data_IF_070141005707
#
_entry.id   IF_070141005707
#
_cell.length_a   1.000
_cell.length_b   1.000
_cell.length_c   1.000
_cell.angle_alpha   90.00
_cell.angle_beta   90.00
_cell.angle_gamma   90.00
#
_symmetry.space_group_name_H-M   'P 1'
#
loop_
_entity.id
_entity.type
_entity.pdbx_description
1 polymer ?
#
# COMPACT_ATOMS: atom_id res chain seq x y z
N UNK A 1 -65.89 12.61 22.30
CA UNK A 1 -65.27 11.28 22.80
C UNK A 1 -64.13 11.89 22.27
N UNK A 2 -62.97 11.53 23.14
CA UNK A 2 -61.40 11.69 23.16
C UNK A 2 -60.79 11.54 21.51
N UNK A 3 -59.75 12.30 21.34
CA UNK A 3 -58.67 12.98 21.63
C UNK A 3 -57.33 13.82 20.79
N UNK A 4 -56.38 14.39 21.32
CA UNK A 4 -55.74 14.92 20.76
C UNK A 4 -54.42 14.18 20.59
N UNK A 5 -53.75 14.41 19.76
CA UNK A 5 -52.01 13.58 19.59
C UNK A 5 -51.53 14.41 18.45
N UNK A 6 -50.22 15.28 18.95
CA UNK A 6 -49.35 15.54 17.91
C UNK A 6 -48.16 14.70 17.43
N UNK A 7 -47.67 14.88 15.96
CA UNK A 7 -45.99 14.73 15.84
C UNK A 7 -45.93 14.61 14.34
N UNK A 8 -45.42 15.82 13.86
CA UNK A 8 -43.96 16.63 13.66
C UNK A 8 -43.16 15.54 12.73
N UNK A 9 -42.51 16.32 11.87
CA UNK A 9 -40.56 15.77 10.87
C UNK A 9 -41.15 14.58 10.13
N UNK A 10 -40.46 15.22 9.15
CA UNK A 10 -39.31 15.90 8.31
C UNK A 10 -39.01 16.14 7.14
N UNK A 11 -38.23 17.03 6.69
CA UNK A 11 -37.99 16.98 5.25
C UNK A 11 -37.34 15.99 4.56
N UNK A 12 -37.33 15.69 3.68
CA UNK A 12 -36.66 14.25 2.81
C UNK A 12 -35.80 15.47 1.96
N UNK A 13 -34.92 16.29 1.86
CA UNK A 13 -34.23 17.14 1.13
C UNK A 13 -33.37 16.47 -0.05
N UNK A 14 -33.36 16.95 -1.08
CA UNK A 14 -32.34 16.32 -2.10
C UNK A 14 -30.87 16.35 -2.10
N UNK A 15 -30.14 14.94 -2.30
CA UNK A 15 -28.76 15.01 -2.51
C UNK A 15 -28.32 15.28 -3.56
N UNK A 16 -28.61 17.11 -3.78
CA UNK A 16 -27.77 17.41 -5.35
C UNK A 16 -26.39 16.92 -4.60
N UNK A 17 -25.72 16.59 -5.44
CA UNK A 17 -24.09 15.64 -5.41
C UNK A 17 -23.56 17.36 -6.17
N UNK A 18 -23.25 17.62 -5.25
CA UNK A 18 -22.19 19.51 -5.58
C UNK A 18 -20.63 19.02 -5.20
N UNK A 19 -20.09 18.77 -6.14
CA UNK A 19 -18.55 18.89 -6.32
C UNK A 19 -17.77 19.74 -5.60
N UNK A 20 -17.91 19.94 -4.20
CA UNK A 20 -16.44 20.61 -3.34
C UNK A 20 -14.98 19.90 -3.21
N UNK A 21 -14.30 20.46 -3.56
CA UNK A 21 -13.11 19.94 -3.74
C UNK A 21 -12.31 20.04 -2.73
N UNK A 22 -11.01 19.35 -2.32
CA UNK A 22 -10.38 18.23 -1.53
C UNK A 22 -10.13 19.92 -0.72
N UNK A 23 -10.78 20.28 0.74
CA UNK A 23 -10.20 20.71 1.49
C UNK A 23 -9.49 20.01 2.35
N UNK A 24 -7.91 20.45 2.72
CA UNK A 24 -7.45 19.86 3.15
C UNK A 24 -7.28 21.25 3.97
N UNK A 25 -7.53 21.08 5.65
CA UNK A 25 -7.54 22.19 6.27
C UNK A 25 -6.16 21.61 7.53
N UNK A 26 -5.31 22.61 7.13
CA UNK A 26 -4.02 22.60 8.38
C UNK A 26 -3.25 21.02 8.47
N UNK A 27 -2.48 21.11 7.65
CA UNK A 27 -0.93 20.67 7.58
C UNK A 27 -0.32 20.48 9.20
N UNK A 28 0.14 19.62 9.54
CA UNK A 28 1.05 20.18 10.55
C UNK A 28 2.34 19.79 9.95
N UNK A 29 3.55 20.74 10.95
CA UNK A 29 4.58 20.61 10.12
C UNK A 29 5.34 18.81 9.85
N UNK A 30 5.65 18.66 8.90
CA UNK A 30 6.36 17.56 8.43
C UNK A 30 5.85 16.73 6.61
N UNK A 31 4.58 17.27 6.63
CA UNK A 31 4.58 16.63 5.30
C UNK A 31 4.24 17.82 4.11
N UNK A 32 5.15 17.45 3.04
CA UNK A 32 5.12 17.89 1.81
C UNK A 32 4.03 17.55 0.89
N UNK A 33 2.79 18.47 0.85
CA UNK A 33 2.51 18.19 -0.07
C UNK A 33 2.19 18.91 -1.46
N UNK A 34 2.61 18.87 -2.61
CA UNK A 34 2.93 19.37 -3.97
C UNK A 34 1.60 18.57 -4.77
N UNK A 35 1.05 19.96 -5.24
CA UNK A 35 -0.24 19.49 -6.70
C UNK A 35 0.33 20.02 -8.02
N UNK A 36 0.48 19.40 -9.17
CA UNK A 36 0.69 19.80 -10.28
C UNK A 36 -0.42 18.77 -11.47
N UNK A 37 -1.11 20.31 -11.73
CA UNK A 37 -2.19 20.16 -13.22
C UNK A 37 -0.75 19.49 -13.91
N UNK A 38 -0.63 18.17 -14.51
CA UNK A 38 -0.17 18.00 -16.10
C UNK A 38 -1.48 18.20 -16.56
N UNK A 39 -0.64 18.82 -18.22
CA UNK A 39 -1.97 19.42 -19.21
C UNK A 39 -2.26 18.32 -20.07
N UNK A 40 -2.30 17.06 -19.37
CA UNK A 40 -2.92 15.60 -20.22
C UNK A 40 -4.20 15.09 -19.46
N UNK A 41 -4.52 16.10 -18.50
CA UNK A 41 -5.64 15.98 -17.61
C UNK A 41 -6.03 14.71 -16.50
N UNK A 42 -4.72 14.46 -15.85
CA UNK A 42 -4.06 13.66 -14.95
C UNK A 42 -4.11 14.58 -13.82
N UNK A 43 -4.37 14.39 -13.01
CA UNK A 43 -4.47 15.44 -11.32
C UNK A 43 -3.17 14.58 -10.43
N UNK A 44 -2.73 14.53 -10.81
CA UNK A 44 -1.34 14.29 -10.01
C UNK A 44 -0.89 15.17 -8.69
N UNK A 45 -1.21 14.39 -7.98
CA UNK A 45 -0.72 15.44 -6.26
C UNK A 45 0.59 14.10 -5.35
N UNK A 46 1.65 14.61 -5.70
CA UNK A 46 2.81 14.65 -4.67
C UNK A 46 2.66 14.34 -2.95
N UNK A 47 2.53 13.49 -2.39
CA UNK A 47 2.68 13.41 -1.28
C UNK A 47 3.96 12.79 -0.55
N UNK A 48 4.44 12.97 0.79
CA UNK A 48 5.67 12.42 1.62
C UNK A 48 5.59 12.94 2.97
N UNK A 49 6.11 12.23 3.83
CA UNK A 49 6.14 12.34 5.34
C UNK A 49 4.74 11.76 6.01
N UNK A 50 4.05 12.58 6.75
CA UNK A 50 2.96 12.46 7.84
C UNK A 50 2.07 13.45 7.58
N UNK A 51 0.90 13.17 7.01
CA UNK A 51 -0.29 13.81 7.19
C UNK A 51 -1.32 13.40 7.87
N UNK A 52 -1.48 14.81 8.47
CA UNK A 52 -2.72 14.81 9.87
C UNK A 52 -3.68 15.30 9.31
N UNK A 53 -5.12 14.71 8.63
CA UNK A 53 -6.34 15.33 8.59
C UNK A 53 -7.42 14.97 9.66
N UNK A 54 -8.32 15.71 9.25
CA UNK A 54 -10.04 15.00 9.48
C UNK A 54 -10.14 13.59 8.90
N UNK A 55 -9.95 14.20 7.71
CA UNK A 55 -10.38 13.19 6.71
C UNK A 55 -9.69 13.05 4.81
N UNK A 56 -9.06 12.05 4.68
CA UNK A 56 -8.39 11.80 3.53
C UNK A 56 -9.21 11.08 2.57
N UNK A 57 -9.34 11.71 1.01
CA UNK A 57 -9.53 11.32 0.04
C UNK A 57 -8.89 11.32 -1.09
N UNK A 58 -8.87 10.35 -2.02
CA UNK A 58 -8.10 9.92 -3.21
C UNK A 58 -9.20 9.86 -3.89
N UNK A 59 -9.68 11.22 -5.07
CA UNK A 59 -11.24 10.99 -6.19
C UNK A 59 -10.77 10.25 -7.53
N UNK A 60 -11.90 9.61 -7.81
CA UNK A 60 -12.29 8.44 -9.10
C UNK A 60 -10.77 9.01 -9.95
N UNK A 61 -10.37 10.41 -10.26
CA UNK A 61 -9.41 10.26 -11.57
C UNK A 61 -8.46 10.87 -10.59
N UNK A 62 -7.68 10.89 -10.10
CA UNK A 62 -7.13 11.71 -9.01
C UNK A 62 -5.70 10.16 -9.07
N UNK A 63 -4.45 10.84 -8.97
CA UNK A 63 -3.36 10.00 -8.26
C UNK A 63 -2.73 10.45 -7.37
N UNK A 64 -2.45 10.01 -6.35
CA UNK A 64 -1.95 10.59 -5.16
C UNK A 64 -0.63 9.98 -5.43
N UNK A 65 0.38 10.31 -5.63
CA UNK A 65 1.88 9.75 -5.58
C UNK A 65 2.89 10.12 -4.15
N UNK A 66 3.11 8.93 -3.57
CA UNK A 66 3.94 8.99 -2.30
C UNK A 66 5.56 8.88 -3.11
N UNK A 67 5.95 9.90 -2.67
CA UNK A 67 7.49 10.22 -3.04
C UNK A 67 8.36 9.16 -2.22
N UNK A 68 8.06 9.21 -0.81
CA UNK A 68 9.21 8.82 0.23
C UNK A 68 8.11 7.96 1.20
N UNK A 69 8.54 7.62 2.37
CA UNK A 69 7.21 6.95 3.11
C UNK A 69 6.26 7.85 3.33
N UNK A 70 5.24 7.60 3.60
CA UNK A 70 3.92 8.02 4.28
C UNK A 70 2.79 7.46 5.27
N UNK A 71 3.01 8.26 5.87
CA UNK A 71 1.77 8.07 7.53
C UNK A 71 0.84 8.92 7.12
N UNK A 72 -0.51 8.74 6.35
CA UNK A 72 -1.68 9.10 6.67
C UNK A 72 -2.39 9.05 7.82
N UNK A 73 -2.82 9.82 9.03
CA UNK A 73 -3.58 9.80 10.05
C UNK A 73 -4.89 10.61 10.02
N UNK A 74 -5.79 9.98 10.30
CA UNK A 74 -7.36 10.57 9.95
C UNK A 74 -8.23 10.36 11.22
N UNK A 75 -9.02 11.34 11.70
CA UNK A 75 -10.50 11.05 12.74
C UNK A 75 -11.25 10.70 12.18
N UNK A 76 -11.37 11.25 10.80
CA UNK A 76 -12.94 10.78 9.48
C UNK A 76 -11.76 9.56 9.00
N UNK A 77 -12.75 9.48 7.77
CA UNK A 77 -12.44 8.43 6.77
C UNK A 77 -11.47 7.99 6.11
N UNK A 78 -10.80 7.23 5.73
CA UNK A 78 -9.81 7.48 4.14
C UNK A 78 -10.49 6.77 3.21
N UNK A 79 -10.62 7.44 2.44
CA UNK A 79 -11.83 6.98 0.90
C UNK A 79 -10.24 6.85 -0.80
N UNK A 80 -10.16 5.64 -0.58
CA UNK A 80 -9.55 5.52 -1.79
C UNK A 80 -10.25 5.18 -2.84
N UNK A 81 -10.83 6.35 -4.22
CA UNK A 81 -11.56 5.78 -5.37
C UNK A 81 -10.66 6.13 -6.72
N UNK A 82 -9.55 6.58 -6.39
CA UNK A 82 -8.98 6.91 -7.62
C UNK A 82 -7.13 5.81 -7.28
N UNK A 83 -6.10 6.18 -7.43
CA UNK A 83 -5.07 5.73 -7.12
C UNK A 83 -4.31 6.41 -6.37
N UNK A 84 -3.83 5.39 -5.04
CA UNK A 84 -2.65 6.11 -4.37
C UNK A 84 -1.70 5.20 -4.41
N UNK A 85 -0.29 5.69 -5.06
CA UNK A 85 0.84 4.57 -4.97
C UNK A 85 2.24 4.86 -4.96
N UNK A 86 2.69 4.13 -3.94
CA UNK A 86 4.42 4.87 -3.57
C UNK A 86 4.65 4.82 -4.73
N UNK A 87 6.23 5.46 -5.11
CA UNK A 87 7.38 5.61 -6.01
C UNK A 87 8.60 4.99 -5.00
N UNK A 88 9.48 4.64 -5.93
CA UNK A 88 10.82 4.21 -5.92
C UNK A 88 11.78 5.20 -5.20
N UNK A 89 12.28 5.15 -3.96
CA UNK A 89 12.72 6.39 -3.06
C UNK A 89 14.41 6.32 -4.25
N UNK A 90 14.25 7.71 -4.15
CA UNK A 90 15.65 8.23 -5.05
C UNK A 90 16.85 8.75 -4.13
N UNK A 91 18.03 8.94 -4.53
CA UNK A 91 19.11 9.33 -3.16
C UNK A 91 20.02 8.53 -2.20
N UNK A 92 19.20 7.17 -1.84
CA UNK A 92 20.22 6.01 -1.65
C UNK A 92 21.03 5.12 -2.10
N UNK A 93 21.79 4.47 -1.73
CA UNK A 93 22.74 3.45 -2.58
C UNK A 93 21.84 2.34 -3.44
N UNK A 94 20.72 2.27 -2.57
CA UNK A 94 19.98 1.11 -2.91
C UNK A 94 18.53 1.90 -2.64
N UNK A 95 17.74 1.49 -4.05
CA UNK A 95 16.64 2.15 -4.13
C UNK A 95 15.37 1.47 -3.81
N UNK A 96 14.72 1.88 -2.72
CA UNK A 96 14.08 1.40 -1.89
C UNK A 96 12.61 1.55 -2.06
N UNK A 97 11.34 1.13 -2.15
CA UNK A 97 9.98 1.30 -2.34
C UNK A 97 9.32 2.08 -1.14
N UNK A 98 8.86 3.49 -1.58
CA UNK A 98 8.09 3.89 -0.51
C UNK A 98 6.36 2.99 0.27
N UNK A 99 6.56 3.54 1.78
CA UNK A 99 6.04 2.27 2.60
C UNK A 99 4.98 3.23 2.73
N UNK A 100 3.53 2.71 2.92
CA UNK A 100 2.01 3.44 2.87
C UNK A 100 1.51 3.02 4.61
N UNK A 101 1.69 3.60 5.05
CA UNK A 101 1.17 3.49 6.18
C UNK A 101 -0.62 4.62 6.68
N UNK A 102 -1.85 3.90 6.57
CA UNK A 102 -2.88 4.57 6.48
C UNK A 102 -3.48 4.33 7.90
N UNK A 103 -4.19 5.59 8.95
CA UNK A 103 -4.63 5.34 9.83
C UNK A 103 -6.05 6.10 9.95
N UNK A 104 -7.27 5.24 10.43
CA UNK A 104 -8.19 6.15 10.59
C UNK A 104 -9.10 5.43 11.76
N UNK A 105 -9.58 6.53 12.62
CA UNK A 105 -10.07 6.13 13.87
C UNK A 105 -11.59 5.77 13.34
N UNK A 106 -11.85 6.16 12.02
CA UNK A 106 -13.57 5.56 12.12
C UNK A 106 -13.47 4.47 10.58
N UNK A 107 -12.78 4.33 9.35
CA UNK A 107 -12.89 3.43 8.53
C UNK A 107 -12.10 3.89 7.47
N UNK A 108 -11.75 2.89 6.54
CA UNK A 108 -10.76 2.84 5.41
C UNK A 108 -11.75 2.47 4.19
N UNK A 109 -11.92 3.01 3.13
CA UNK A 109 -12.73 2.43 2.19
C UNK A 109 -11.53 1.97 0.92
N UNK A 110 -11.54 1.19 0.15
CA UNK A 110 -10.36 1.06 -1.14
C UNK A 110 -11.13 0.95 -2.00
N UNK A 111 -11.87 1.37 -3.29
CA UNK A 111 -12.49 1.40 -4.46
C UNK A 111 -12.17 1.35 -5.67
N UNK A 112 -10.53 2.51 -5.13
CA UNK A 112 -9.50 2.44 -6.55
C UNK A 112 -8.00 1.66 -6.43
N UNK A 113 -7.03 1.85 -6.51
CA UNK A 113 -5.72 1.08 -6.89
C UNK A 113 -5.53 1.59 -5.16
N UNK A 114 -4.79 1.56 -4.54
CA UNK A 114 -3.55 1.31 -3.30
C UNK A 114 -2.48 0.23 -3.63
N UNK A 115 -1.21 0.81 -3.93
CA UNK A 115 0.03 0.23 -4.02
C UNK A 115 1.16 0.87 -3.30
N UNK A 116 1.55 0.29 -2.83
CA UNK A 116 3.62 0.81 -2.08
C UNK A 116 4.34 0.67 -3.39
N UNK A 117 5.57 1.73 -2.66
CA UNK A 117 6.75 1.98 -3.89
C UNK A 117 7.32 0.37 -4.39
N UNK A 118 7.61 0.22 -5.63
CA UNK A 118 8.55 -0.53 -5.79
C UNK A 118 10.09 -1.04 -5.77
N UNK A 119 10.51 -1.97 -5.26
CA UNK A 119 12.13 -1.76 -5.15
C UNK A 119 12.80 -1.81 -6.48
N UNK A 120 13.69 -0.35 -6.66
CA UNK A 120 14.50 -0.22 -7.43
C UNK A 120 15.65 -1.28 -7.92
N UNK A 121 16.02 -1.14 -9.09
CA UNK A 121 16.90 -2.45 -9.70
C UNK A 121 18.29 -1.97 -9.12
N UNK A 122 19.16 -3.26 -8.96
CA UNK A 122 20.92 -3.11 -8.26
C UNK A 122 21.60 -2.46 -10.04
N UNK A 123 22.20 -1.58 -10.52
CA UNK A 123 22.56 -1.06 -11.12
C UNK A 123 24.02 -1.18 -11.42
N UNK A 124 24.74 -2.02 -10.44
CA UNK A 124 26.52 -2.77 -10.65
C UNK A 124 26.04 -4.05 -10.16
N UNK A 125 27.51 -4.37 -10.61
CA UNK A 125 28.32 -5.89 -10.56
C UNK A 125 27.65 -6.22 -9.21
N UNK A 126 27.39 -6.87 -8.51
CA UNK A 126 27.11 -7.74 -6.83
C UNK A 126 26.10 -6.59 -5.91
N UNK A 127 25.81 -5.70 -6.71
CA UNK A 127 24.45 -4.97 -6.24
C UNK A 127 22.98 -5.67 -5.96
N UNK A 128 22.72 -5.60 -4.73
CA UNK A 128 21.69 -5.49 -4.19
C UNK A 128 20.42 -5.23 -5.06
N UNK A 129 19.12 -5.79 -5.18
CA UNK A 129 18.11 -5.03 -5.97
C UNK A 129 17.41 -4.44 -4.10
N UNK A 130 16.61 -3.11 -4.75
CA UNK A 130 16.07 -2.21 -3.07
C UNK A 130 14.81 -3.26 -3.19
N UNK A 131 14.43 -3.54 -1.28
CA UNK A 131 12.94 -3.76 -1.14
C UNK A 131 11.56 -2.99 -1.52
N UNK A 132 10.45 -3.89 -2.03
CA UNK A 132 9.54 -3.02 -2.09
C UNK A 132 8.67 -2.45 -0.57
N UNK A 133 7.81 -1.49 -0.91
CA UNK A 133 7.18 -0.75 0.30
C UNK A 133 6.42 -1.61 0.81
N UNK A 134 6.46 -0.96 2.14
CA UNK A 134 5.10 -1.94 2.85
C UNK A 134 3.98 -0.97 2.75
N UNK A 135 2.29 -1.97 3.03
CA UNK A 135 1.41 -1.10 3.33
C UNK A 135 0.78 -1.56 4.47
N UNK A 136 0.74 -0.63 5.47
CA UNK A 136 -0.16 -0.77 6.81
C UNK A 136 -1.49 -0.09 7.21
N UNK A 137 -2.34 -0.72 6.99
CA UNK A 137 -3.22 -0.02 6.92
C UNK A 137 -4.31 -0.48 8.37
N UNK A 138 -5.02 1.00 9.18
CA UNK A 138 -5.27 0.69 10.59
C UNK A 138 -6.41 1.23 10.85
N UNK A 139 -7.71 0.75 11.15
CA UNK A 139 -8.78 1.38 11.18
C UNK A 139 -9.89 0.12 12.04
N UNK A 140 -11.38 0.48 12.60
CA UNK A 140 -12.07 -0.01 13.53
C UNK A 140 -12.45 -0.87 11.81
N UNK A 141 -12.90 -0.50 10.69
CA UNK A 141 -13.48 -0.94 9.79
C UNK A 141 -12.46 -1.30 8.31
N UNK A 142 -12.28 -1.86 7.56
CA UNK A 142 -11.06 -1.95 6.36
C UNK A 142 -11.70 -2.47 5.39
N UNK A 143 -11.98 -2.08 3.99
CA UNK A 143 -12.53 -2.63 2.74
C UNK A 143 -12.29 -2.30 2.02
N UNK A 144 -11.64 -3.37 0.48
CA UNK A 144 -11.77 -2.97 -0.66
C UNK A 144 -12.26 -4.06 -1.51
N UNK A 145 -12.25 -3.54 -2.73
CA UNK A 145 -13.04 -4.18 -3.33
C UNK A 145 -11.76 -5.20 -4.32
N UNK A 146 -10.68 -4.64 -4.15
CA UNK A 146 -9.66 -5.92 -4.94
C UNK A 146 -8.54 -6.46 -4.28
N UNK A 147 -8.33 -7.20 -4.49
CA UNK A 147 -6.65 -7.68 -3.24
C UNK A 147 -5.93 -6.05 -3.09
N UNK A 148 -5.78 -6.37 -2.35
CA UNK A 148 -4.01 -5.42 -1.85
C UNK A 148 -2.94 -6.63 -1.55
N UNK A 149 -2.14 -6.03 -2.53
CA UNK A 149 -0.42 -6.83 -3.11
C UNK A 149 0.30 -5.63 -2.44
N UNK A 150 0.91 -6.57 -1.43
CA UNK A 150 2.19 -5.94 -1.31
C UNK A 150 3.56 -5.51 -2.60
N UNK A 151 4.61 -4.33 -2.19
CA UNK A 151 5.42 -3.49 -3.53
C UNK A 151 6.49 -5.12 -3.89
N UNK A 152 6.97 -5.01 -4.92
CA UNK A 152 7.46 -5.72 -5.29
C UNK A 152 9.20 -5.76 -4.90
N UNK A 153 10.18 -6.17 -4.75
CA UNK A 153 11.62 -6.23 -4.86
C UNK A 153 12.13 -6.28 -6.22
N UNK A 154 13.15 -5.26 -5.95
CA UNK A 154 14.00 -4.87 -7.56
C UNK A 154 14.30 -5.78 -7.53
N UNK A 155 15.16 -6.19 -9.26
CA UNK A 155 16.25 -6.75 -9.37
C UNK A 155 17.65 -6.31 -8.99
N UNK A 156 18.59 -7.55 -8.53
CA UNK A 156 19.87 -7.30 -8.32
C UNK A 156 20.54 -7.25 -9.74
N UNK A 157 21.91 -6.45 -9.37
CA UNK A 157 22.86 -6.50 -10.70
C UNK A 157 23.26 -7.62 -10.68
N UNK A 158 24.24 -7.62 -11.53
CA UNK A 158 24.76 -8.71 -12.10
C UNK A 158 25.40 -9.63 -11.46
N UNK A 159 24.77 -11.07 -10.44
CA UNK A 159 25.69 -11.61 -9.37
C UNK A 159 25.05 -11.19 -8.12
N UNK A 160 24.42 -10.17 -8.34
CA UNK A 160 23.92 -9.41 -7.36
C UNK A 160 22.69 -9.66 -6.37
N UNK A 161 22.09 -10.08 -5.18
CA UNK A 161 20.44 -10.69 -4.57
C UNK A 161 19.28 -9.60 -5.30
N UNK A 162 18.44 -10.40 -5.37
CA UNK A 162 17.30 -9.75 -5.70
C UNK A 162 16.78 -9.08 -4.04
N UNK A 163 16.16 -7.74 -4.51
CA UNK A 163 14.63 -7.25 -3.19
C UNK A 163 14.03 -7.88 -2.70
N UNK A 164 13.84 -8.07 -1.30
CA UNK A 164 12.40 -8.57 -0.96
C UNK A 164 11.30 -7.62 -1.68
N UNK A 165 9.99 -8.22 -1.15
CA UNK A 165 8.74 -7.84 -1.43
C UNK A 165 8.26 -7.48 -0.10
N UNK A 166 7.60 -5.96 0.25
CA UNK A 166 7.02 -5.60 0.60
C UNK A 166 5.72 -6.22 1.70
N UNK A 167 5.73 -5.95 2.71
CA UNK A 167 4.83 -6.45 3.90
C UNK A 167 3.51 -6.01 3.59
N UNK A 168 2.64 -6.46 3.72
CA UNK A 168 0.84 -6.22 3.77
C UNK A 168 0.33 -6.13 5.02
N UNK A 169 -0.09 -5.35 6.04
CA UNK A 169 -0.07 -5.68 7.29
C UNK A 169 -1.95 -4.78 7.56
N UNK A 170 -3.19 -5.37 8.13
CA UNK A 170 -4.12 -4.89 8.47
C UNK A 170 -4.60 -5.15 9.79
N UNK A 171 -4.74 -3.96 10.07
CA UNK A 171 -5.70 -3.85 11.57
C UNK A 171 -7.13 -3.76 11.66
N UNK A 172 -8.02 -4.37 11.68
CA UNK A 172 -9.16 -3.77 11.51
C UNK A 172 -10.28 -4.90 12.99
N UNK A 173 -10.82 -3.96 13.43
CA UNK A 173 -12.24 -4.91 14.28
C UNK A 173 -12.81 -5.93 13.05
N UNK A 174 -13.04 -5.12 11.69
CA UNK A 174 -13.84 -5.76 10.83
C UNK A 174 -13.10 -5.71 9.21
N UNK A 175 -12.88 -6.77 8.51
CA UNK A 175 -11.76 -6.60 7.36
C UNK A 175 -12.72 -7.40 6.67
N UNK A 176 -13.16 -6.59 5.44
CA UNK A 176 -13.40 -7.15 3.89
C UNK A 176 -12.81 -7.07 3.16
N UNK A 177 -11.52 -7.60 2.93
CA UNK A 177 -10.11 -7.77 2.08
C UNK A 177 -9.51 -8.90 1.83
N UNK A 178 -9.35 -9.26 0.82
CA UNK A 178 -7.98 -9.84 0.46
C UNK A 178 -6.36 -9.41 0.48
N UNK A 179 -5.54 -10.52 1.10
CA UNK A 179 -4.28 -9.24 1.05
C UNK A 179 -3.33 -10.55 0.54
N UNK A 180 -2.16 -10.06 -0.52
CA UNK A 180 -0.85 -10.43 -0.51
C UNK A 180 -0.25 -9.91 -0.25
N UNK A 181 1.21 -10.83 0.12
CA UNK A 181 2.62 -9.86 0.42
C UNK A 181 3.22 -9.95 -0.97
N UNK A 182 4.18 -8.93 -1.32
CA UNK A 182 4.98 -8.01 -2.47
C UNK A 182 5.61 -9.02 -2.75
N UNK A 183 5.97 -9.68 -4.07
CA UNK A 183 6.74 -10.60 -5.02
C UNK A 183 8.22 -9.85 -4.16
N UNK A 184 9.21 -11.01 -4.05
CA UNK A 184 10.80 -10.97 -4.25
C UNK A 184 11.11 -10.40 -5.20
N UNK A 185 12.40 -10.02 -5.76
CA UNK A 185 13.30 -9.50 -6.94
C UNK A 185 13.98 -10.41 -7.02
N UNK A 186 14.03 -10.68 -8.47
CA UNK A 186 15.19 -11.79 -9.41
C UNK A 186 16.69 -11.33 -8.59
N UNK A 187 17.03 -12.18 -8.56
CA UNK A 187 18.74 -12.11 -8.27
C UNK A 187 19.49 -11.94 -9.88
N UNK A 188 20.46 -11.28 -9.82
CA UNK A 188 21.28 -10.91 -11.14
C UNK A 188 21.48 -11.77 -11.55
N UNK A 189 21.87 -11.77 -13.10
CA UNK A 189 22.47 -12.55 -14.30
C UNK A 189 24.18 -12.51 -13.65
N UNK A 190 24.81 -13.95 -13.94
CA UNK A 190 26.56 -13.65 -13.98
C UNK A 190 27.09 -12.79 -14.88
N UNK A 191 27.84 -11.95 -15.14
CA UNK A 191 29.16 -11.23 -15.69
C UNK A 191 29.99 -11.90 -15.65
N UNK A 192 30.55 -12.88 -16.47
CA UNK A 192 32.15 -12.97 -16.94
C UNK A 192 32.71 -11.99 -17.11
N UNK A 193 32.76 -10.89 -17.54
CA UNK A 193 33.58 -9.72 -17.54
C UNK A 193 33.73 -8.83 -16.42
N UNK A 194 33.07 -9.34 -15.25
CA UNK A 194 33.08 -8.51 -13.74
C UNK A 194 33.67 -9.80 -13.33
N UNK A 195 33.75 -10.96 -13.61
CA UNK A 195 34.35 -11.97 -12.83
C UNK A 195 33.30 -13.00 -11.67
N UNK A 196 31.83 -12.47 -11.72
CA UNK A 196 30.69 -12.91 -11.53
C UNK A 196 30.05 -14.13 -11.97
N UNK A 197 30.95 -15.14 -12.09
CA UNK A 197 30.00 -15.96 -13.04
C UNK A 197 29.26 -16.89 -12.69
N UNK A 198 28.88 -16.98 -11.30
CA UNK A 198 27.31 -17.23 -10.65
C UNK A 198 26.51 -15.84 -10.60
N UNK A 199 25.09 -16.27 -10.91
CA UNK A 199 24.11 -15.45 -10.60
C UNK A 199 23.96 -15.04 -9.05
N UNK A 200 23.39 -14.03 -9.01
CA UNK A 200 22.89 -14.13 -7.76
C UNK A 200 21.55 -14.35 -7.10
N UNK A 201 21.46 -14.50 -5.71
CA UNK A 201 20.05 -15.31 -5.49
C UNK A 201 19.23 -14.38 -5.75
N UNK A 202 17.68 -14.93 -5.71
CA UNK A 202 16.28 -14.12 -5.65
C UNK A 202 16.00 -13.28 -4.31
N UNK A 203 15.19 -12.52 -4.40
CA UNK A 203 14.75 -11.66 -2.61
C UNK A 203 13.56 -13.06 -2.36
N UNK A 204 13.36 -12.39 -1.12
CA UNK A 204 12.31 -12.66 -0.34
C UNK A 204 10.83 -12.28 -1.03
N UNK A 205 9.80 -13.09 -0.68
CA UNK A 205 8.22 -12.45 -0.60
C UNK A 205 8.34 -12.20 0.52
N UNK A 206 7.11 -11.08 0.41
CA UNK A 206 6.62 -10.02 1.54
C UNK A 206 5.31 -10.85 2.22
N UNK A 207 4.97 -10.46 3.26
CA UNK A 207 4.11 -11.32 3.94
C UNK A 207 3.03 -10.09 3.98
N UNK A 208 1.59 -11.32 4.33
CA UNK A 208 0.30 -11.05 4.50
C UNK A 208 -0.06 -11.23 5.47
N UNK A 209 -0.56 -10.19 6.55
CA UNK A 209 -1.30 -10.65 8.05
C UNK A 209 -2.39 -9.44 8.21
N UNK A 210 -3.55 -10.06 8.63
CA UNK A 210 -4.55 -9.36 9.17
C UNK A 210 -4.96 -9.71 11.11
N UNK A 211 -4.87 -8.81 11.40
CA UNK A 211 -5.79 -8.64 12.46
C UNK A 211 -7.06 -8.26 12.72
N UNK A 212 -7.76 -9.38 12.88
CA UNK A 212 -9.45 -8.56 12.80
C UNK A 212 -10.09 -9.86 12.59
N UNK A 213 -11.67 -9.55 12.79
CA UNK A 213 -12.27 -10.35 11.86
C UNK A 213 -12.78 -9.85 10.50
N UNK A 214 -12.21 -11.16 9.97
CA UNK A 214 -12.67 -11.42 8.32
C UNK A 214 -13.61 -12.63 8.19
N UNK A 215 -14.41 -12.14 7.67
CA UNK A 215 -15.50 -12.95 7.20
C UNK A 215 -15.63 -13.72 5.50
N UNK A 216 -14.39 -13.08 5.02
CA UNK A 216 -14.13 -13.19 3.00
C UNK A 216 -13.31 -14.40 3.22
N UNK A 217 -12.50 -14.33 4.59
CA UNK A 217 -10.99 -15.45 4.51
C UNK A 217 -9.72 -14.18 4.13
N UNK A 218 -8.71 -15.15 4.96
CA UNK A 218 -7.44 -14.47 4.64
C UNK A 218 -7.13 -15.27 3.48
N UNK A 219 -6.94 -14.96 1.93
CA UNK A 219 -5.88 -15.33 1.27
C UNK A 219 -4.52 -14.90 1.02
N UNK A 220 -3.46 -15.32 2.37
CA UNK A 220 -2.20 -14.70 2.76
C UNK A 220 -1.68 -15.31 1.19
N UNK A 221 -1.45 -15.02 0.38
CA UNK A 221 -0.47 -15.32 -0.77
C UNK A 221 0.86 -15.00 0.10
N UNK A 222 1.84 -16.02 -0.21
CA UNK A 222 3.65 -15.89 -0.15
C UNK A 222 4.10 -15.02 -1.08
N UNK A 223 4.60 -13.48 -1.90
CA UNK A 223 5.27 -13.14 -2.94
C UNK A 223 5.71 -14.19 -3.33
N UNK A 224 5.49 -14.97 -4.56
CA UNK A 224 6.12 -16.26 -5.12
C UNK A 224 7.67 -15.38 -5.87
N UNK A 225 8.53 -16.66 -5.82
CA UNK A 225 9.67 -16.34 -6.14
C UNK A 225 9.47 -16.64 -7.64
N UNK A 226 10.35 -15.80 -8.42
CA UNK A 226 10.21 -16.27 -9.82
C UNK A 226 11.27 -17.34 -9.98
N UNK A 227 10.73 -19.17 -11.16
CA UNK A 227 11.39 -20.11 -10.97
C UNK A 227 11.79 -19.74 -12.54
N UNK A 228 12.24 -18.82 -13.04
CA UNK A 228 13.03 -18.80 -14.45
C UNK A 228 14.32 -19.21 -14.66
N UNK A 229 14.44 -20.59 -14.61
CA UNK A 229 15.66 -21.34 -15.13
C UNK A 229 16.90 -20.29 -15.48
N UNK A 230 17.77 -20.64 -14.79
CA UNK A 230 19.42 -20.28 -15.11
C UNK A 230 20.17 -19.80 -13.65
N UNK A 231 20.64 -20.74 -12.98
CA UNK A 231 21.56 -20.40 -11.62
C UNK A 231 21.44 -19.36 -10.61
N UNK A 232 20.04 -18.99 -10.52
CA UNK A 232 20.53 -18.34 -9.12
C UNK A 232 18.96 -18.91 -8.06
N UNK A 233 19.23 -19.18 -7.16
CA UNK A 233 18.19 -20.23 -6.36
C UNK A 233 17.15 -19.26 -5.74
N UNK A 234 15.95 -19.41 -5.93
CA UNK A 234 14.92 -19.08 -5.59
C UNK A 234 14.64 -18.34 -4.10
N UNK A 235 14.20 -17.93 -4.03
CA UNK A 235 14.06 -17.07 -2.55
C UNK A 235 12.77 -17.80 -2.23
N UNK A 236 12.69 -18.78 -1.19
CA UNK A 236 12.02 -19.15 -0.86
C UNK A 236 10.71 -18.21 -0.25
N UNK A 237 9.47 -19.09 -0.52
CA UNK A 237 7.87 -18.50 -0.15
C UNK A 237 8.15 -18.15 1.68
N UNK A 238 7.84 -17.09 2.34
CA UNK A 238 7.93 -17.41 3.93
C UNK A 238 6.69 -18.13 4.09
N UNK A 239 7.11 -19.49 4.89
CA UNK A 239 5.74 -20.24 5.07
C UNK A 239 5.47 -19.46 6.59
N UNK A 240 4.55 -19.19 6.91
CA UNK A 240 3.99 -19.00 8.23
C UNK A 240 3.67 -17.12 9.04
N UNK A 241 2.73 -16.56 9.35
CA UNK A 241 1.46 -17.07 9.76
C UNK A 241 0.01 -16.41 10.01
N UNK A 242 -1.15 -16.94 8.91
CA UNK A 242 -1.95 -16.39 9.34
C UNK A 242 -2.38 -16.61 10.68
N UNK A 243 -2.54 -15.70 11.46
CA UNK A 243 -2.78 -15.87 13.06
C UNK A 243 -4.04 -15.07 12.79
N UNK A 244 -5.20 -15.54 12.40
CA UNK A 244 -6.21 -14.96 12.70
C UNK A 244 -6.78 -14.96 14.33
N UNK A 245 -6.09 -13.63 15.18
CA UNK A 245 -6.20 -13.85 16.29
C UNK A 245 -7.37 -13.39 16.49
N UNK A 246 -7.96 -14.56 16.99
CA UNK A 246 -9.86 -14.46 17.69
C UNK A 246 -9.55 -13.73 19.16
N UNK A 247 -9.29 -12.16 19.09
CA UNK A 247 -10.02 -11.41 19.81
C UNK A 247 -10.90 -11.60 20.12
N UNK A 248 -11.27 -12.68 21.41
CA UNK A 248 -12.64 -12.23 22.43
C UNK A 248 -12.23 -10.81 23.38
N UNK A 249 -13.25 -9.91 22.56
CA UNK A 249 -13.15 -8.73 23.42
C UNK A 249 -14.64 -8.67 24.74
N UNK A 250 -14.17 -8.48 25.69
CA UNK A 250 -15.17 -8.49 26.73
C UNK A 250 -15.53 -7.10 26.63
#
# INVERSE_FOLDING_TARGET
MLGASVLAAALGASVLAAALGASVLAAAPGGAVQQRRSGDGENVRRISGRIVAESFTVGAHEVVEAVDDVVIECRGPIVIQGTLRGATKSGGPIAHGASLELRSKASIAIHGRLSAGPGGAGVSAGATGGSGGDINLIAPRITSADPILGAPGGVGGAGGRGGDGGDVVVSARAAGVAIVGGAGGRGGDGDAASGLIDAGPGGNGGNATVTGYSPEGIVGGDGGGDTTTGNGADGTPNRRTIRAVMGRWR
#
